data_IF_539312609284
#
_entry.id   IF_539312609284
#
_cell.length_a   1.000
_cell.length_b   1.000
_cell.length_c   1.000
_cell.angle_alpha   90.00
_cell.angle_beta   90.00
_cell.angle_gamma   90.00
#
_symmetry.space_group_name_H-M   'P 1'
#
loop_
_entity.id
_entity.type
_entity.pdbx_description
1 polymer ?
#
# COMPACT_ATOMS: atom_id res chain seq x y z
N UNK A 1 0.83 -16.06 4.11
CA UNK A 1 0.35 -16.03 2.97
C UNK A 1 1.25 -16.25 2.04
N UNK A 2 0.35 -15.91 0.77
CA UNK A 2 1.90 -16.21 -0.38
C UNK A 2 1.11 -14.65 -1.13
N UNK A 3 2.28 -13.53 -0.75
CA UNK A 3 1.76 -12.99 -1.88
C UNK A 3 2.13 -12.77 -3.38
N UNK A 4 1.64 -11.46 -3.70
CA UNK A 4 1.79 -11.67 -5.59
C UNK A 4 2.79 -10.56 -5.52
N UNK A 5 3.63 -10.44 -6.80
CA UNK A 5 4.89 -9.34 -7.11
C UNK A 5 4.24 -8.47 -6.95
N UNK A 6 3.13 -8.00 -7.18
CA UNK A 6 2.29 -6.47 -6.69
C UNK A 6 2.13 -6.29 -5.71
N UNK A 7 1.85 -7.37 -4.41
CA UNK A 7 1.90 -6.68 -3.10
C UNK A 7 3.14 -6.24 -2.61
N UNK A 8 3.86 -7.33 -3.39
CA UNK A 8 5.76 -6.63 -2.53
C UNK A 8 6.26 -5.31 -3.71
N UNK A 9 6.36 -5.68 -4.36
CA UNK A 9 5.89 -4.17 -5.30
C UNK A 9 5.70 -2.74 -4.49
N UNK A 10 4.40 -2.78 -3.92
CA UNK A 10 3.56 -2.05 -3.16
C UNK A 10 4.48 -1.63 -1.65
N UNK A 11 5.17 -2.83 -1.08
CA UNK A 11 5.55 -2.75 -0.09
C UNK A 11 6.84 -1.94 0.32
N UNK A 12 7.62 -3.03 -1.23
CA UNK A 12 8.87 -2.20 -1.26
C UNK A 12 8.79 -0.25 -1.51
N UNK A 13 7.70 -0.32 -2.21
CA UNK A 13 7.21 1.35 -2.44
C UNK A 13 7.21 2.32 -1.12
N UNK A 14 6.46 1.32 -0.39
CA UNK A 14 6.11 1.72 0.84
C UNK A 14 7.55 1.87 1.79
N UNK A 15 8.11 1.14 1.78
CA UNK A 15 9.33 1.07 2.78
C UNK A 15 10.32 1.99 1.85
N UNK A 16 10.37 2.35 0.75
CA UNK A 16 11.57 3.64 0.22
C UNK A 16 10.49 5.19 0.81
N UNK A 17 9.56 5.33 0.85
CA UNK A 17 8.83 6.21 1.36
C UNK A 17 8.38 6.43 3.00
N UNK A 18 9.24 5.36 3.82
CA UNK A 18 9.53 5.29 5.20
C UNK A 18 7.95 4.95 5.50
N UNK A 19 6.55 4.51 4.75
CA UNK A 19 5.87 3.85 5.65
C UNK A 19 5.69 2.70 6.08
N UNK A 20 5.29 2.20 6.90
CA UNK A 20 5.15 1.09 7.73
C UNK A 20 3.93 0.22 7.10
N UNK A 21 4.45 -0.89 6.69
CA UNK A 21 2.91 -1.57 6.17
C UNK A 21 2.90 -2.78 7.08
N UNK A 22 1.63 -2.92 7.69
CA UNK A 22 1.27 -3.98 8.94
C UNK A 22 0.27 -4.48 8.49
N UNK A 23 0.41 -6.22 8.38
CA UNK A 23 -1.18 -7.22 8.41
C UNK A 23 -1.19 -7.17 9.46
N UNK A 24 -2.60 -6.73 10.31
CA UNK A 24 -3.09 -7.71 11.17
C UNK A 24 -4.43 -8.41 10.90
N UNK A 25 -5.07 -9.18 12.31
CA UNK A 25 -6.31 -9.11 11.66
C UNK A 25 -7.43 -8.51 12.86
N UNK A 26 -8.74 -7.92 12.15
CA UNK A 26 -9.54 -6.91 13.03
C UNK A 26 -10.70 -7.13 11.64
N UNK A 27 -11.38 -6.37 12.51
CA UNK A 27 -12.76 -6.06 11.58
C UNK A 27 -12.97 -4.56 10.98
N UNK A 28 -13.16 -4.58 9.53
CA UNK A 28 -12.62 -4.16 8.36
C UNK A 28 -11.42 -4.45 7.72
N UNK A 29 -11.34 -3.23 6.49
CA UNK A 29 -10.50 -3.27 5.44
C UNK A 29 -9.06 -2.79 5.91
N UNK A 30 -8.71 -2.01 6.59
CA UNK A 30 -7.65 -1.00 6.93
C UNK A 30 -7.49 -0.03 5.75
N UNK A 31 -6.23 0.82 5.79
CA UNK A 31 -5.83 2.03 4.85
C UNK A 31 -4.32 2.58 5.62
N UNK A 32 -4.03 3.70 4.38
CA UNK A 32 -3.66 4.22 5.14
C UNK A 32 -3.51 5.48 6.50
N UNK A 33 -2.73 5.35 7.15
CA UNK A 33 -2.81 6.20 8.48
C UNK A 33 -1.46 7.00 8.84
N UNK A 34 -1.91 7.69 9.49
CA UNK A 34 -0.50 8.37 9.94
C UNK A 34 -0.74 8.75 11.52
N UNK A 35 0.45 8.04 12.11
CA UNK A 35 -0.16 8.13 13.93
C UNK A 35 1.65 8.53 14.78
N UNK A 36 1.21 10.40 15.36
CA UNK A 36 2.71 10.79 15.70
C UNK A 36 3.53 10.78 14.63
N UNK A 37 3.40 11.37 13.69
CA UNK A 37 4.28 11.90 12.12
C UNK A 37 4.65 10.72 11.10
N UNK A 38 4.55 9.34 11.81
CA UNK A 38 5.06 8.01 11.17
C UNK A 38 3.50 7.63 10.55
N UNK A 39 4.34 7.15 9.06
CA UNK A 39 3.07 7.22 7.95
C UNK A 39 2.73 5.19 8.34
N UNK A 40 1.92 4.88 8.15
CA UNK A 40 1.69 3.38 8.35
C UNK A 40 0.32 3.10 7.31
N UNK A 41 0.77 1.87 7.20
CA UNK A 41 -0.70 0.92 5.86
C UNK A 41 -0.92 -0.02 7.03
N UNK A 42 -2.06 0.00 7.47
CA UNK A 42 -2.96 -1.58 8.07
C UNK A 42 -3.84 -1.83 7.26
N UNK A 43 -3.24 -3.26 6.95
CA UNK A 43 -4.32 -3.72 5.90
C UNK A 43 -4.81 -5.04 6.92
N UNK A 44 -5.87 -5.62 6.55
CA UNK A 44 -6.34 -6.76 7.22
C UNK A 44 -5.76 -8.05 6.40
N UNK A 45 -5.22 -9.24 7.00
CA UNK A 45 -4.33 -10.59 6.68
C UNK A 45 -5.36 -11.25 5.89
N UNK A 46 -6.51 -11.13 6.47
CA UNK A 46 -8.05 -12.06 5.96
C UNK A 46 -8.45 -11.49 4.58
N UNK A 47 -7.80 -10.46 4.01
CA UNK A 47 -8.31 -10.23 2.95
C UNK A 47 -7.37 -11.09 1.77
N UNK A 48 -8.28 -11.02 0.66
CA UNK A 48 -7.51 -11.35 -0.86
C UNK A 48 -6.80 -10.74 -0.79
N UNK A 49 -5.41 -11.48 -1.63
CA UNK A 49 -4.50 -10.35 -1.98
C UNK A 49 -5.10 -9.62 -3.29
N UNK A 50 -6.24 -9.50 -3.96
CA UNK A 50 -6.64 -8.26 -4.65
C UNK A 50 -7.54 -7.25 -3.74
N UNK A 51 -7.74 -7.60 -2.95
CA UNK A 51 -8.64 -7.03 -1.90
C UNK A 51 -7.71 -5.66 -1.40
N UNK A 52 -6.34 -6.54 -1.01
CA UNK A 52 -5.66 -5.75 -0.06
C UNK A 52 -4.63 -4.88 -1.43
N UNK A 53 -4.54 -5.30 -2.65
CA UNK A 53 -3.82 -4.31 -3.83
C UNK A 53 -5.13 -3.32 -3.89
N UNK A 54 -5.82 -3.72 -4.03
CA UNK A 54 -6.55 -2.13 -4.22
C UNK A 54 -6.77 -1.36 -2.97
N UNK A 55 -6.82 -1.73 -1.92
CA UNK A 55 -6.63 -0.64 -0.79
C UNK A 55 -4.81 0.44 -1.20
N UNK A 56 -3.54 -0.47 -1.11
CA UNK A 56 -2.62 0.05 -1.57
C UNK A 56 -3.22 0.93 -2.63
N UNK A 57 -3.59 0.76 -4.05
CA UNK A 57 -3.97 1.63 -5.15
C UNK A 57 -4.95 2.82 -4.40
N UNK A 58 -5.88 2.40 -3.70
CA UNK A 58 -6.87 3.63 -3.58
C UNK A 58 -6.38 4.57 -3.10
N UNK A 59 -5.40 4.38 -1.66
CA UNK A 59 -4.79 5.41 -0.29
C UNK A 59 -3.52 5.73 -0.95
N UNK A 60 -2.93 5.48 -2.25
CA UNK A 60 -1.84 5.49 -2.55
C UNK A 60 -1.78 6.55 -3.77
N UNK A 61 -2.96 7.31 -4.73
CA UNK A 61 -3.78 7.60 -5.23
C UNK A 61 -3.52 8.74 -4.85
N UNK A 62 -4.42 8.86 -3.15
CA UNK A 62 -4.80 9.58 -2.78
C UNK A 62 -3.38 10.70 -2.49
N UNK A 63 -2.01 10.23 -1.58
CA UNK A 63 -1.21 10.60 -1.37
C UNK A 63 -0.29 11.65 -1.76
N UNK A 64 -1.02 12.39 -3.38
CA UNK A 64 -0.48 12.94 -4.58
C UNK A 64 1.43 12.61 -4.32
N UNK A 65 1.66 11.98 -4.58
CA UNK A 65 3.30 11.33 -4.84
C UNK A 65 4.10 12.05 -5.87
N UNK A 66 4.96 12.40 -6.08
CA UNK A 66 5.82 12.75 -6.95
C UNK A 66 6.06 11.88 -7.78
N UNK A 67 5.44 12.17 -9.41
CA UNK A 67 5.88 11.09 -10.19
C UNK A 67 7.15 10.51 -10.60
N UNK A 68 8.43 10.79 -10.19
CA UNK A 68 9.76 10.51 -9.82
C UNK A 68 9.92 9.43 -9.40
N UNK A 69 9.55 9.49 -8.11
CA UNK A 69 9.33 8.47 -6.72
C UNK A 69 9.01 7.18 -7.39
N UNK A 70 8.00 7.07 -7.90
CA UNK A 70 7.37 6.23 -8.84
C UNK A 70 7.90 4.80 -10.13
N UNK A 71 7.92 3.62 -9.34
CA UNK A 71 8.57 2.59 -9.90
C UNK A 71 7.67 2.42 -11.09
N UNK A 72 8.31 2.25 -12.45
CA UNK A 72 7.32 2.48 -13.52
C UNK A 72 5.90 1.43 -13.76
N UNK A 73 6.61 0.37 -13.14
CA UNK A 73 5.09 -0.47 -12.99
C UNK A 73 3.86 -0.22 -12.03
N UNK A 74 4.31 0.54 -11.57
CA UNK A 74 3.36 1.37 -10.30
C UNK A 74 2.67 2.42 -10.94
N UNK A 75 3.67 3.43 -11.45
CA UNK A 75 3.10 4.39 -12.56
C UNK A 75 2.31 4.42 -13.09
N UNK A 76 2.00 3.31 -14.11
CA UNK A 76 1.26 2.97 -14.88
C UNK A 76 -0.10 2.35 -13.95
N UNK A 77 -0.07 1.72 -13.00
CA UNK A 77 -1.35 1.59 -12.05
C UNK A 77 -1.91 2.31 -11.51
N UNK A 78 -1.14 3.33 -10.97
CA UNK A 78 -1.94 4.29 -10.29
C UNK A 78 -2.07 5.66 -11.57
N UNK A 79 -1.88 5.60 -12.50
CA UNK A 79 -2.07 7.09 -13.41
C UNK A 79 -3.31 6.37 -14.50
N UNK A 80 -3.97 4.75 -14.22
CA UNK A 80 -5.36 4.20 -14.90
C UNK A 80 -6.17 4.97 -14.04
#
# INVERSE_FOLDING_TARGET
MKKTSLLEMFEDFCRKLSIVVKYDRFFGKGGYCRVKQKSYFIINEGLSNAAKEDIFIKELKQLNFDPELLPGKLREILQK
#
